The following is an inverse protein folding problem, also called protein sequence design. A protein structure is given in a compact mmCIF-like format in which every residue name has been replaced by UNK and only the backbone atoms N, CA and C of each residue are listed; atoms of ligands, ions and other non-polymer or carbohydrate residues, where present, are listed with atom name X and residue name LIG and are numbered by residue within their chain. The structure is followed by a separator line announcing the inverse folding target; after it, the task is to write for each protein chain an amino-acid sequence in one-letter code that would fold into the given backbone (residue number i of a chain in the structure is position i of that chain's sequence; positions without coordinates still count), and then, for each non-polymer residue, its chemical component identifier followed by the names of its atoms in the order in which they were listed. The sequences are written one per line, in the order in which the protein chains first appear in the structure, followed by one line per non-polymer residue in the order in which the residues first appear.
data_IF_713027428161
#
_entry.id   IF_713027428161
#
_cell.length_a   1.000
_cell.length_b   1.000
_cell.length_c   1.000
_cell.angle_alpha   90.00
_cell.angle_beta   90.00
_cell.angle_gamma   90.00
#
_symmetry.space_group_name_H-M   'P 1'
#
loop_
_entity.id
_entity.type
_entity.pdbx_description
1 polymer ?
#
# COMPACT_ATOMS: atom_id res chain seq x y z
N UNK A 1 23.34 40.52 -9.88
CA UNK A 1 21.89 40.60 -10.03
C UNK A 1 21.32 39.13 -10.56
N UNK A 2 21.83 38.83 -11.81
CA UNK A 2 21.22 37.75 -12.51
C UNK A 2 21.05 36.56 -11.73
N UNK A 3 21.97 36.16 -10.67
CA UNK A 3 22.18 35.01 -9.88
C UNK A 3 20.81 34.94 -8.70
N UNK A 4 20.10 35.91 -8.30
CA UNK A 4 19.09 35.88 -7.47
C UNK A 4 18.18 35.50 -8.31
N UNK A 5 17.89 35.76 -9.55
CA UNK A 5 16.49 35.59 -10.54
C UNK A 5 16.75 34.38 -10.96
N UNK A 6 17.82 33.47 -11.04
CA UNK A 6 17.83 32.07 -11.39
C UNK A 6 17.13 31.11 -10.23
N UNK A 7 18.22 31.71 -8.76
CA UNK A 7 17.45 30.81 -8.03
C UNK A 7 15.92 30.91 -7.26
N UNK A 8 15.38 32.22 -7.97
CA UNK A 8 14.11 32.39 -7.45
C UNK A 8 12.99 31.22 -8.50
N UNK A 9 13.40 31.47 -9.90
CA UNK A 9 13.11 30.75 -10.70
C UNK A 9 13.02 28.93 -10.58
N UNK A 10 14.14 28.35 -10.44
CA UNK A 10 14.60 27.20 -9.57
C UNK A 10 13.88 26.73 -8.63
N UNK A 11 13.65 27.61 -7.61
CA UNK A 11 13.31 27.17 -6.35
C UNK A 11 11.42 27.35 -6.56
N UNK A 12 10.67 27.66 -7.83
CA UNK A 12 8.97 27.56 -7.89
C UNK A 12 8.89 26.52 -8.52
N UNK A 13 10.05 26.19 -9.74
CA UNK A 13 9.68 25.16 -10.29
C UNK A 13 9.59 23.43 -9.29
N UNK A 14 10.97 23.92 -8.58
CA UNK A 14 10.81 22.46 -7.32
C UNK A 14 10.24 22.71 -6.03
N UNK A 15 9.27 23.61 -6.33
CA UNK A 15 8.11 23.62 -5.32
C UNK A 15 6.79 23.16 -6.18
N UNK A 16 6.61 24.02 -7.31
CA UNK A 16 5.63 23.18 -8.40
C UNK A 16 6.05 21.79 -8.59
N UNK A 17 6.88 21.13 -8.50
CA UNK A 17 7.39 19.66 -8.93
C UNK A 17 6.73 19.10 -7.35
N UNK A 18 7.33 19.38 -6.35
CA UNK A 18 6.56 18.84 -5.04
C UNK A 18 5.04 18.43 -4.64
N UNK A 19 4.67 19.73 -5.28
CA UNK A 19 2.71 19.43 -5.13
C UNK A 19 3.10 18.76 -6.01
N UNK A 20 3.18 18.49 -6.76
CA UNK A 20 2.49 17.23 -8.05
C UNK A 20 2.71 15.97 -7.41
N UNK A 21 4.06 15.78 -7.16
CA UNK A 21 4.37 14.71 -6.64
C UNK A 21 3.59 14.60 -5.51
N UNK A 22 3.25 15.33 -4.57
CA UNK A 22 2.39 14.96 -3.32
C UNK A 22 0.51 14.73 -3.84
N UNK A 23 0.40 15.45 -4.75
CA UNK A 23 -0.95 15.09 -5.03
C UNK A 23 -0.85 13.82 -5.88
N UNK A 24 -0.07 13.31 -6.69
CA UNK A 24 -0.10 11.99 -6.94
C UNK A 24 -0.37 10.51 -5.86
N UNK A 25 0.34 10.91 -4.85
CA UNK A 25 0.55 10.38 -4.09
C UNK A 25 -0.86 10.06 -3.22
N UNK A 26 -1.54 11.54 -2.65
CA UNK A 26 -2.66 11.63 -1.98
C UNK A 26 -3.53 11.40 -2.73
N UNK A 27 -3.76 11.15 -4.18
CA UNK A 27 -4.71 10.60 -4.81
C UNK A 27 -4.02 9.27 -4.86
N UNK A 28 -3.24 8.64 -4.35
CA UNK A 28 -3.00 6.86 -4.37
C UNK A 28 -3.77 6.61 -3.48
N UNK A 29 -3.48 7.17 -2.16
CA UNK A 29 -4.38 7.07 -0.68
C UNK A 29 -5.77 7.30 -1.20
N UNK A 30 -6.26 8.49 -1.56
CA UNK A 30 -7.63 8.04 -1.57
C UNK A 30 -8.05 7.47 -2.70
N UNK A 31 -7.78 7.08 -3.52
CA UNK A 31 -8.12 5.72 -4.54
C UNK A 31 -7.84 4.40 -3.11
N UNK A 32 -7.06 4.31 -2.81
CA UNK A 32 -7.03 3.17 -1.69
C UNK A 32 -8.60 2.95 -0.70
N UNK A 33 -8.31 4.28 -0.36
CA UNK A 33 -9.42 4.59 1.21
C UNK A 33 -11.01 4.64 0.50
N UNK A 34 -10.93 4.81 -0.83
CA UNK A 34 -12.67 4.85 -1.52
C UNK A 34 -13.09 4.10 -2.35
N UNK A 35 -11.92 3.36 -2.86
CA UNK A 35 -12.31 2.28 -4.31
C UNK A 35 -12.11 2.76 -5.11
N UNK A 36 -12.09 4.06 -5.58
CA UNK A 36 -11.75 4.24 -6.69
C UNK A 36 -10.55 3.62 -7.82
N UNK A 37 -11.19 3.01 -9.09
CA UNK A 37 -10.47 2.15 -9.48
C UNK A 37 -9.52 3.38 -10.76
N UNK A 38 -8.61 3.78 -10.74
CA UNK A 38 -8.19 5.03 -11.57
C UNK A 38 -7.91 3.90 -12.93
N UNK A 39 -7.89 2.93 -13.26
CA UNK A 39 -7.96 2.13 -14.48
C UNK A 39 -9.17 1.78 -14.63
N UNK A 40 -10.11 1.87 -15.85
CA UNK A 40 -11.08 1.43 -15.86
C UNK A 40 -11.39 0.31 -16.07
N UNK A 41 -12.74 -0.07 -15.11
CA UNK A 41 -13.89 -1.40 -15.37
C UNK A 41 -13.04 -2.41 -15.17
N UNK A 42 -12.13 -2.79 -14.12
CA UNK A 42 -11.16 -4.21 -13.93
C UNK A 42 -11.74 -4.67 -12.91
N UNK A 43 -12.58 -5.51 -11.98
CA UNK A 43 -12.55 -5.89 -11.02
C UNK A 43 -11.40 -5.94 -9.82
N UNK A 44 -10.24 -6.41 -10.99
CA UNK A 44 -8.79 -6.63 -10.44
C UNK A 44 -8.21 -6.34 -9.47
N UNK A 45 -8.71 -4.86 -9.30
CA UNK A 45 -8.23 -4.13 -8.03
C UNK A 45 -8.11 -4.28 -6.93
N UNK A 46 -9.54 -4.46 -6.69
CA UNK A 46 -9.80 -5.05 -5.38
C UNK A 46 -9.22 -6.55 -4.71
N UNK A 47 -9.22 -7.43 -5.79
CA UNK A 47 -8.32 -8.79 -5.43
C UNK A 47 -6.84 -8.71 -4.92
N UNK A 48 -5.93 -8.11 -5.41
CA UNK A 48 -4.79 -7.69 -4.17
C UNK A 48 -4.91 -7.61 -3.10
N UNK A 49 -6.00 -6.41 -2.37
CA UNK A 49 -6.03 -6.17 -1.67
C UNK A 49 -6.58 -7.36 -0.44
N UNK A 50 -7.47 -8.43 -1.11
CA UNK A 50 -8.10 -9.63 -0.36
C UNK A 50 -6.95 -10.52 -0.41
N UNK A 51 -5.74 -11.12 -1.82
CA UNK A 51 -4.91 -11.67 -1.81
C UNK A 51 -3.42 -11.49 -0.67
N UNK A 52 -3.55 -9.85 -0.70
CA UNK A 52 -2.21 -9.07 0.86
C UNK A 52 -2.83 -10.10 2.31
N UNK A 53 -3.94 -9.60 2.75
CA UNK A 53 -5.02 -9.72 3.63
C UNK A 53 -5.48 -10.91 3.79
N UNK A 54 -5.27 -11.83 3.74
CA UNK A 54 -6.64 -13.37 4.05
C UNK A 54 -6.50 -13.16 5.51
N UNK A 55 -6.11 -12.94 6.46
CA UNK A 55 -6.45 -12.78 8.09
C UNK A 55 -6.95 -11.13 8.50
N UNK A 56 -8.08 -11.51 9.25
CA UNK A 56 -9.21 -10.58 8.96
C UNK A 56 -8.88 -9.75 10.44
N UNK A 57 -8.06 -10.60 11.19
CA UNK A 57 -7.66 -9.73 12.42
C UNK A 57 -6.68 -8.38 12.22
N UNK A 58 -5.65 -8.75 11.58
CA UNK A 58 -4.67 -7.29 11.34
C UNK A 58 -4.62 -6.39 10.52
N UNK A 59 -5.88 -6.90 9.46
CA UNK A 59 -5.96 -5.98 8.21
C UNK A 59 -6.14 -4.48 8.29
N UNK A 60 -6.71 -4.29 9.56
CA UNK A 60 -7.43 -2.89 9.92
C UNK A 60 -6.34 -2.02 10.39
N UNK A 61 -5.09 -2.61 11.02
CA UNK A 61 -4.03 -2.28 11.64
C UNK A 61 -2.90 -1.81 10.57
N UNK A 62 -2.73 -2.86 9.69
CA UNK A 62 -2.37 -2.74 8.33
C UNK A 62 -2.83 -1.77 7.56
N UNK A 63 -4.07 -0.91 7.44
CA UNK A 63 -4.96 -0.46 6.48
C UNK A 63 -4.40 0.70 7.32
N UNK A 64 -5.29 1.31 8.23
CA UNK A 64 -4.66 2.40 8.88
C UNK A 64 -3.33 2.56 9.03
N UNK A 65 -2.53 1.95 9.11
CA UNK A 65 -0.86 2.00 9.41
C UNK A 65 -0.31 2.67 8.09
N UNK A 66 -0.67 2.01 6.84
CA UNK A 66 -0.60 2.48 5.94
C UNK A 66 -0.43 3.72 4.99
N UNK A 67 -1.91 4.18 5.22
CA UNK A 67 -2.80 4.89 5.03
C UNK A 67 -1.96 6.30 6.24
N UNK A 68 -1.48 6.16 6.73
CA UNK A 68 -0.77 7.35 7.64
C UNK A 68 0.90 7.36 7.12
N UNK A 69 1.37 5.79 7.07
CA UNK A 69 2.84 6.17 6.69
C UNK A 69 3.04 6.66 4.90
N UNK A 70 2.11 6.76 4.29
CA UNK A 70 1.94 7.55 2.89
C UNK A 70 1.42 8.92 2.85
N UNK A 71 0.35 8.73 3.53
CA UNK A 71 -0.41 10.36 3.90
C UNK A 71 0.38 11.03 4.57
N UNK A 72 0.97 10.91 5.92
CA UNK A 72 1.54 12.21 6.13
C UNK A 72 3.02 12.58 5.39
N UNK A 73 3.73 11.62 4.92
CA UNK A 73 4.93 12.73 4.50
C UNK A 73 4.47 13.44 2.96
N UNK A 74 3.35 12.86 2.43
CA UNK A 74 2.47 13.17 0.77
C UNK A 74 2.13 14.81 1.79
N UNK A 75 1.17 14.93 2.92
CA UNK A 75 0.90 15.98 3.11
C UNK A 75 1.83 16.62 3.54
N UNK A 76 2.98 16.62 4.04
CA UNK A 76 4.11 17.04 4.38
C UNK A 76 5.29 17.45 2.94
N UNK A 77 5.11 17.05 1.81
CA UNK A 77 5.44 17.63 0.76
C UNK A 77 4.42 18.29 0.30
N UNK A 78 3.27 18.13 0.31
CA UNK A 78 2.48 19.23 -0.12
C UNK A 78 2.83 20.83 0.51
N UNK A 79 3.01 20.57 1.92
CA UNK A 79 2.83 21.66 2.87
C UNK A 79 4.54 21.82 2.37
N UNK A 80 5.81 21.67 2.50
CA UNK A 80 6.62 21.98 1.91
C UNK A 80 7.18 23.07 0.47
N UNK A 81 6.13 22.07 -0.49
CA UNK A 81 5.67 22.63 -1.59
C UNK A 81 5.31 23.74 -1.88
N UNK A 82 4.23 24.09 -1.37
CA UNK A 82 3.15 25.26 -1.28
C UNK A 82 4.10 26.35 -0.31
N UNK A 83 4.85 26.19 0.88
CA UNK A 83 5.88 27.35 1.32
C UNK A 83 6.93 27.37 0.59
N UNK A 84 7.94 26.64 -0.40
CA UNK A 84 8.83 26.87 -1.46
C UNK A 84 8.12 27.93 -2.81
N UNK A 85 7.08 27.35 -3.09
CA UNK A 85 6.27 28.16 -4.26
C UNK A 85 5.54 29.52 -3.92
N UNK A 86 5.20 29.53 -2.82
CA UNK A 86 4.50 31.23 -2.08
C UNK A 86 5.54 31.88 -1.17
N UNK A 87 6.44 31.38 -1.14
CA UNK A 87 7.85 31.61 -0.60
C UNK A 87 7.69 32.14 1.23
N UNK A 88 6.37 31.08 1.65
CA UNK A 88 5.96 30.99 3.03
C UNK A 88 7.28 31.01 3.69
N UNK A 89 7.69 31.76 4.37
CA UNK A 89 8.90 31.93 5.79
C UNK A 89 8.50 31.26 7.27
N UNK A 90 7.19 31.45 7.18
CA UNK A 90 6.51 30.43 8.51
C UNK A 90 6.53 29.24 8.67
N UNK A 91 6.96 28.80 9.56
CA UNK A 91 6.91 27.00 9.43
C UNK A 91 6.60 26.96 11.21
N UNK A 92 5.27 26.23 11.57
CA UNK A 92 4.83 25.81 12.60
C UNK A 92 5.73 24.67 13.29
N UNK A 93 6.24 24.57 14.33
CA UNK A 93 7.12 23.86 14.82
C UNK A 93 6.02 22.57 15.40
N UNK A 94 4.88 22.83 15.80
CA UNK A 94 4.29 22.15 16.10
C UNK A 94 3.34 21.25 15.15
N UNK A 95 3.43 21.74 14.17
CA UNK A 95 2.78 20.69 12.82
C UNK A 95 4.08 19.68 12.06
N UNK A 96 4.97 20.42 12.41
CA UNK A 96 6.34 19.88 11.61
C UNK A 96 6.39 18.02 12.92
N UNK A 97 6.23 18.59 14.39
CA UNK A 97 6.71 17.33 15.33
C UNK A 97 5.24 16.61 15.17
N UNK A 98 4.24 16.97 15.43
CA UNK A 98 2.44 16.29 15.37
C UNK A 98 2.34 15.45 14.09
N UNK A 99 3.10 16.00 12.77
CA UNK A 99 3.00 15.18 11.86
C UNK A 99 4.22 14.00 11.52
N UNK A 100 5.75 14.03 12.17
CA UNK A 100 6.66 13.48 12.83
C UNK A 100 6.13 12.38 13.59
N UNK A 101 5.71 12.49 14.63
CA UNK A 101 4.59 11.61 15.81
C UNK A 101 3.54 11.06 14.94
N UNK A 102 2.84 11.39 14.51
CA UNK A 102 1.69 10.49 13.69
C UNK A 102 2.19 10.01 12.62
N UNK A 103 3.44 9.79 11.84
CA UNK A 103 3.74 9.13 10.99
C UNK A 103 4.19 7.84 11.48
N UNK A 104 5.46 7.61 12.98
CA UNK A 104 6.13 7.03 13.35
C UNK A 104 5.38 6.29 13.71
N UNK A 105 3.88 6.67 14.51
CA UNK A 105 2.65 5.57 14.91
C UNK A 105 2.51 4.63 13.69
N UNK A 106 2.36 5.27 12.92
CA UNK A 106 1.25 4.64 11.47
C UNK A 106 2.66 3.35 11.40
N UNK A 107 4.20 4.27 11.15
CA UNK A 107 5.03 3.41 10.65
C UNK A 107 5.22 1.87 11.57
N UNK A 108 5.50 2.25 13.02
CA UNK A 108 4.96 0.95 13.68
C UNK A 108 4.18 0.13 12.82
N UNK A 109 2.98 0.23 13.54
CA UNK A 109 1.50 -0.46 13.01
C UNK A 109 1.88 -0.93 11.75
N UNK A 110 2.39 -0.66 11.00
CA UNK A 110 2.49 -1.36 9.07
C UNK A 110 3.09 -2.15 9.74
N UNK A 111 4.68 -2.14 10.04
CA UNK A 111 5.80 -2.85 10.38
C UNK A 111 4.90 -4.28 11.41
N UNK A 112 4.15 -3.65 12.75
CA UNK A 112 3.62 -4.79 13.28
C UNK A 112 2.94 -5.37 12.58
N UNK A 113 2.25 -5.22 11.37
CA UNK A 113 1.04 -5.62 11.13
C UNK A 113 1.92 -6.43 9.84
N UNK A 114 2.69 -6.16 9.33
CA UNK A 114 3.80 -6.77 8.30
C UNK A 114 4.68 -8.11 8.30
N UNK A 115 5.24 -8.08 9.87
CA UNK A 115 6.20 -8.88 10.30
C UNK A 115 4.99 -9.98 10.86
N UNK A 116 4.19 -9.88 11.17
CA UNK A 116 2.11 -10.91 11.88
C UNK A 116 2.21 -11.73 10.76
N UNK A 117 2.01 -10.69 9.88
CA UNK A 117 1.13 -11.63 8.25
C UNK A 117 2.41 -12.24 7.70
N UNK A 118 4.08 -11.72 7.35
CA UNK A 118 4.62 -12.55 7.11
C UNK A 118 4.84 -14.13 7.76
N UNK A 119 4.67 -13.48 9.03
CA UNK A 119 5.12 -14.85 10.28
C UNK A 119 3.70 -15.97 10.33
N UNK A 120 2.71 -15.63 9.99
CA UNK A 120 1.64 -16.62 9.45
C UNK A 120 1.99 -16.89 8.02
N UNK A 121 2.03 -16.54 6.86
CA UNK A 121 2.44 -17.42 6.00
C UNK A 121 3.65 -18.28 6.00
N UNK A 122 4.80 -18.12 6.95
CA UNK A 122 5.46 -19.23 7.40
C UNK A 122 4.85 -19.83 7.95
N UNK A 123 4.12 -20.02 8.86
CA UNK A 123 3.26 -21.29 9.10
C UNK A 123 2.30 -22.07 8.62
N UNK A 124 1.56 -21.22 7.54
CA UNK A 124 0.76 -21.40 6.96
C UNK A 124 1.24 -22.75 5.14
N UNK A 125 2.70 -21.94 5.05
CA UNK A 125 3.31 -22.81 4.08
C UNK A 125 4.17 -24.69 4.40
N UNK A 126 4.13 -24.42 6.01
CA UNK A 126 4.24 -25.22 6.86
C UNK A 126 2.87 -26.79 6.39
N UNK A 127 1.89 -26.20 6.86
CA UNK A 127 0.78 -27.08 6.73
C UNK A 127 0.98 -27.27 5.36
N UNK A 128 0.73 -26.58 4.57
CA UNK A 128 0.37 -27.14 3.00
C UNK A 128 1.12 -27.94 2.37
N UNK A 129 2.64 -28.69 2.89
CA UNK A 129 3.71 -29.88 2.04
C UNK A 129 3.18 -30.95 2.80
N UNK A 130 2.38 -30.94 4.23
CA UNK A 130 1.65 -32.54 4.84
C UNK A 130 1.01 -32.93 3.95
N UNK A 131 0.12 -32.38 2.39
CA UNK A 131 -0.61 -33.76 2.37
C UNK A 131 -0.72 -34.33 1.06
N UNK A 132 0.90 -35.01 1.37
CA UNK A 132 0.86 -36.31 0.65
C UNK A 132 -0.39 -37.05 0.05
N UNK A 133 -0.91 -36.83 -1.27
CA UNK A 133 -2.18 -37.99 -1.28
C UNK A 133 -1.32 -39.25 -2.04
N UNK A 134 -1.86 -39.82 -0.82
CA UNK A 134 -2.01 -41.37 -1.32
C UNK A 134 -3.43 -41.48 -2.18
N UNK A 135 -2.87 -41.36 -3.21
CA UNK A 135 -3.54 -42.08 -4.53
C UNK A 135 -3.35 -44.07 -4.01
N UNK A 136 -4.33 -43.96 -3.63
CA UNK A 136 -5.02 -45.34 -3.70
C UNK A 136 -5.69 -45.32 -5.26
N UNK A 137 -4.46 -45.86 -6.23
CA UNK A 137 -5.28 -46.16 -7.20
C UNK A 137 -6.25 -47.18 -7.40
N UNK A 138 -7.68 -46.56 -7.17
CA UNK A 138 -8.87 -47.52 -7.41
C UNK A 138 -8.62 -47.74 -9.31
N UNK A 139 -8.16 -48.96 -9.62
CA UNK A 139 -7.99 -49.72 -10.90
C UNK A 139 -9.67 -49.64 -11.17
N UNK A 140 -10.40 -49.14 -11.77
CA UNK A 140 -11.60 -49.48 -12.16
C UNK A 140 -11.08 -50.04 -13.84
N UNK A 141 -11.43 -51.85 -13.29
CA UNK A 141 -11.68 -53.08 -14.50
C UNK A 141 -12.48 -52.59 -14.94
N UNK A 142 -13.19 -51.61 -16.15
CA UNK A 142 -14.19 -51.31 -16.78
C UNK A 142 -13.97 -53.01 -18.08
N UNK A 143 -14.80 -53.73 -17.21
CA UNK A 143 -14.60 -55.22 -18.18
C UNK A 143 -15.75 -54.99 -19.43
N UNK A 144 -14.84 -55.20 -20.60
CA UNK A 144 -15.21 -55.03 -22.13
C UNK A 144 -15.92 -56.14 -22.26
N UNK A 145 -17.02 -56.76 -21.91
CA UNK A 145 -18.00 -58.20 -22.75
C UNK A 145 -19.47 -57.88 -22.80
N UNK A 146 -19.76 -57.34 -23.45
CA UNK A 146 -21.65 -57.35 -23.21
C UNK A 146 -21.75 -59.24 -23.23
N UNK A 147 -22.35 -59.47 -22.08
CA UNK A 147 -23.55 -60.56 -21.84
C UNK A 147 -24.14 -60.82 -22.92
N UNK A 148 -23.53 -61.80 -24.20
CA UNK A 148 -24.70 -62.20 -25.16
C UNK A 148 -25.94 -63.53 -24.20
N UNK A 149 -26.87 -63.07 -24.55
CA UNK A 149 -28.29 -64.16 -24.53
C UNK A 149 -28.42 -64.15 -22.50
#
# INVERSE_FOLDING_TARGET
MILGGFFRVIGRLLGAFLIFIGFMIMFGVLSTVFGFSIAGESAEFNDWINIIFIDRSHYWLAFVGGIIVFAVPAFMILYGGIKLLFKIKYSNRWLNIGAGLLWLIGFIMATYAGVKTASDFSETSKFKESKTIVTSAEVFTISAFPKIN
#
